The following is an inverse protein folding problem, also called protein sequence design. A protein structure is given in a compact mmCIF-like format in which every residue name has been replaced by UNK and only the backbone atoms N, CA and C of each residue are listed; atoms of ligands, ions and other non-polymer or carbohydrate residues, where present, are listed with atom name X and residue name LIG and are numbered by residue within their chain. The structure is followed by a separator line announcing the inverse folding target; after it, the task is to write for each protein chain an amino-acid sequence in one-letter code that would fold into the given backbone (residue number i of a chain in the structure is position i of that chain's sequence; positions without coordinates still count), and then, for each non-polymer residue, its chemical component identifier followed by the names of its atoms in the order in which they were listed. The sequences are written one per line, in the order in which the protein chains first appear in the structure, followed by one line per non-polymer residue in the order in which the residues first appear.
data_IF_368150469110
#
_entry.id   IF_368150469110
#
_cell.length_a   1.000
_cell.length_b   1.000
_cell.length_c   1.000
_cell.angle_alpha   90.00
_cell.angle_beta   90.00
_cell.angle_gamma   90.00
#
_symmetry.space_group_name_H-M   'P 1'
#
loop_
_entity.id
_entity.type
_entity.pdbx_description
1 polymer ?
#
# COMPACT_ATOMS: atom_id res chain seq x y z
N UNK A 1 -27.85 6.31 -7.82
CA UNK A 1 -27.13 5.35 -8.20
C UNK A 1 -25.41 5.78 -8.05
N UNK A 2 -24.85 5.11 -7.17
CA UNK A 2 -23.46 5.33 -6.60
C UNK A 2 -22.67 4.79 -8.08
N UNK A 3 -22.08 6.31 -8.53
CA UNK A 3 -21.18 5.94 -9.50
C UNK A 3 -19.69 5.93 -9.17
N UNK A 4 -19.65 5.06 -9.29
CA UNK A 4 -17.83 4.86 -9.21
C UNK A 4 -17.13 5.38 -9.85
N UNK A 5 -16.44 6.11 -9.31
CA UNK A 5 -15.79 7.16 -9.97
C UNK A 5 -14.82 6.14 -10.88
N UNK A 6 -14.35 6.09 -12.01
CA UNK A 6 -13.36 5.22 -12.98
C UNK A 6 -11.57 6.44 -11.76
N UNK A 7 -11.15 5.09 -11.39
CA UNK A 7 -9.56 5.81 -10.76
C UNK A 7 -8.53 6.11 -12.23
N UNK A 8 -8.29 7.35 -12.41
CA UNK A 8 -7.23 7.61 -13.06
C UNK A 8 -6.31 7.13 -13.29
N UNK A 9 -5.35 7.24 -14.39
CA UNK A 9 -4.14 6.59 -14.70
C UNK A 9 -3.07 6.91 -13.50
N UNK A 10 -3.25 8.19 -12.94
CA UNK A 10 -2.21 8.62 -12.01
C UNK A 10 -2.82 7.83 -11.26
N UNK A 11 -4.16 7.29 -10.32
CA UNK A 11 -3.91 6.86 -9.76
C UNK A 11 -4.04 5.19 -9.30
N UNK A 12 -4.17 4.83 -11.25
CA UNK A 12 -3.78 3.29 -10.89
C UNK A 12 -2.61 3.35 -11.07
N UNK A 13 -1.53 3.59 -11.61
CA UNK A 13 -0.64 3.93 -11.25
C UNK A 13 0.43 3.57 -10.30
N UNK A 14 -0.47 4.73 -9.18
CA UNK A 14 0.33 4.62 -7.61
C UNK A 14 -0.38 3.42 -6.93
N UNK A 15 -1.50 3.27 -7.40
CA UNK A 15 -1.67 1.32 -6.75
C UNK A 15 -0.63 0.36 -7.31
N UNK A 16 -0.24 0.63 -8.21
CA UNK A 16 0.82 -0.41 -8.89
C UNK A 16 2.10 -0.42 -8.28
N UNK A 17 2.32 1.07 -8.08
CA UNK A 17 4.05 1.14 -7.24
C UNK A 17 4.14 1.04 -5.71
N UNK A 18 3.02 1.44 -4.96
CA UNK A 18 2.20 0.71 -3.69
C UNK A 18 2.39 -0.63 -3.49
N UNK A 19 1.49 -1.75 -3.91
CA UNK A 19 1.59 -2.66 -4.42
C UNK A 19 3.04 -3.38 -4.62
N UNK A 20 3.94 -3.36 -5.37
CA UNK A 20 5.05 -2.95 -5.91
C UNK A 20 5.86 -3.22 -4.81
N UNK A 21 5.73 -1.99 -3.93
CA UNK A 21 6.69 -1.55 -2.73
C UNK A 21 6.38 -2.59 -1.61
N UNK A 22 4.94 -2.85 -1.44
CA UNK A 22 4.59 -3.55 -0.21
C UNK A 22 5.45 -4.78 -0.57
N UNK A 23 5.24 -5.69 -1.48
CA UNK A 23 5.34 -6.70 -2.30
C UNK A 23 7.09 -7.00 -2.17
N UNK A 24 7.45 -5.99 -2.50
CA UNK A 24 9.19 -5.88 -2.21
C UNK A 24 9.44 -5.79 -0.81
N UNK A 25 9.06 -5.16 0.17
CA UNK A 25 9.15 -4.86 2.19
C UNK A 25 9.05 -6.34 2.45
N UNK A 26 8.12 -6.93 1.97
CA UNK A 26 7.87 -8.37 2.61
C UNK A 26 8.66 -9.39 2.07
N UNK A 27 9.09 -9.46 0.51
CA UNK A 27 10.60 -9.72 0.33
C UNK A 27 11.46 -10.05 1.84
N UNK A 28 12.22 -8.89 2.26
CA UNK A 28 12.96 -8.42 2.95
C UNK A 28 12.63 -8.80 4.06
N UNK A 29 11.69 -8.63 4.86
CA UNK A 29 10.71 -9.16 5.96
C UNK A 29 10.76 -10.50 6.14
N UNK A 30 10.93 -11.46 5.25
CA UNK A 30 11.06 -12.52 5.02
C UNK A 30 12.72 -13.20 5.11
N UNK A 31 13.18 -13.09 4.31
CA UNK A 31 14.50 -12.81 4.39
C UNK A 31 15.15 -12.40 5.65
N UNK A 32 14.95 -11.53 6.06
CA UNK A 32 15.43 -10.70 7.91
C UNK A 32 14.73 -12.18 8.96
N UNK A 33 13.59 -12.49 8.96
CA UNK A 33 13.09 -13.89 9.68
C UNK A 33 13.52 -14.82 9.71
N UNK A 34 14.16 -15.33 7.97
CA UNK A 34 14.94 -16.64 7.99
C UNK A 34 16.26 -16.57 8.44
N UNK A 35 16.50 -15.21 8.90
CA UNK A 35 17.84 -15.08 8.92
C UNK A 35 17.80 -14.77 11.23
N UNK A 36 16.87 -14.97 11.64
CA UNK A 36 16.23 -14.45 13.46
C UNK A 36 17.14 -13.47 13.37
N UNK A 37 16.57 -12.45 12.35
CA UNK A 37 16.24 -10.88 12.75
C UNK A 37 14.78 -10.21 12.63
N UNK A 38 13.67 -10.31 13.76
CA UNK A 38 12.59 -10.25 13.89
C UNK A 38 12.43 -8.87 14.14
N UNK A 39 13.13 -8.45 14.60
CA UNK A 39 13.30 -6.84 15.11
C UNK A 39 13.40 -6.10 13.83
N UNK A 40 14.18 -6.42 13.34
CA UNK A 40 14.38 -5.71 12.07
C UNK A 40 13.79 -6.14 10.82
N UNK A 41 13.26 -7.18 10.81
CA UNK A 41 11.61 -7.23 10.17
C UNK A 41 10.56 -6.97 10.25
N UNK A 42 10.56 -6.11 11.46
CA UNK A 42 9.27 -5.84 12.04
C UNK A 42 8.98 -4.13 11.19
N UNK A 43 10.10 -3.87 10.98
CA UNK A 43 9.72 -2.06 10.08
C UNK A 43 9.60 -2.69 8.98
N UNK A 44 9.50 -3.39 8.20
CA UNK A 44 9.42 -3.92 6.53
C UNK A 44 8.15 -4.10 6.24
N UNK A 45 7.54 -4.85 7.26
CA UNK A 45 6.24 -5.69 7.77
C UNK A 45 5.45 -4.48 7.81
N UNK A 46 5.88 -3.67 8.81
CA UNK A 46 4.75 -2.71 9.04
C UNK A 46 5.05 -1.10 7.47
N UNK A 47 5.57 -1.15 7.37
CA UNK A 47 6.07 -0.63 5.64
C UNK A 47 5.04 -1.37 4.90
N UNK A 48 5.04 -2.61 4.67
CA UNK A 48 4.26 -3.60 3.34
C UNK A 48 2.66 -3.05 3.94
N UNK A 49 2.41 -3.06 4.71
CA UNK A 49 0.91 -2.75 5.34
C UNK A 49 0.44 -1.70 5.17
N UNK A 50 1.55 -0.75 5.33
CA UNK A 50 0.88 0.95 5.29
C UNK A 50 0.51 1.31 3.77
N UNK A 51 1.32 0.55 2.53
CA UNK A 51 1.45 0.92 1.58
C UNK A 51 0.32 0.24 0.88
N UNK A 52 -0.02 -1.25 1.46
CA UNK A 52 -1.49 -2.13 0.79
C UNK A 52 -2.24 -0.99 1.65
N UNK A 53 -2.05 -0.57 2.60
CA UNK A 53 -3.55 0.52 2.85
C UNK A 53 -3.96 1.92 1.79
N UNK A 54 -2.76 2.39 1.91
CA UNK A 54 -2.74 3.25 1.05
C UNK A 54 -3.33 2.86 -0.57
N UNK A 55 -2.98 1.67 -0.61
CA UNK A 55 -3.66 1.04 -2.28
C UNK A 55 -4.72 1.11 -2.14
N UNK A 56 -5.17 0.42 -0.83
CA UNK A 56 -6.80 0.44 -0.78
C UNK A 56 -7.79 1.59 -0.71
N UNK A 57 -7.08 2.59 0.22
CA UNK A 57 -8.14 4.18 0.06
C UNK A 57 -8.02 4.12 -1.05
N UNK A 58 -7.25 4.49 -1.96
CA UNK A 58 -6.99 4.95 -3.10
C UNK A 58 -8.04 4.33 -4.43
N UNK A 59 -8.14 3.09 -4.33
CA UNK A 59 -9.39 2.20 -4.69
C UNK A 59 -10.44 2.91 -4.11
N UNK A 60 -10.57 2.90 -3.07
CA UNK A 60 -12.01 3.00 -2.19
C UNK A 60 -12.36 4.55 -1.89
N UNK A 61 -11.83 5.47 -2.24
CA UNK A 61 -11.98 7.03 -2.15
C UNK A 61 -13.29 6.94 -3.21
N UNK A 62 -14.15 7.20 -2.72
CA UNK A 62 -15.76 8.07 -3.83
C UNK A 62 -15.79 9.55 -3.42
N UNK A 63 -16.15 10.39 -4.17
CA UNK A 63 -16.37 11.80 -4.20
C UNK A 63 -16.42 12.49 -3.00
N UNK A 64 -16.86 11.62 -2.19
CA UNK A 64 -17.16 13.15 -0.70
C UNK A 64 -16.39 13.17 0.29
N UNK A 65 -15.06 12.64 0.11
CA UNK A 65 -14.52 12.44 0.97
C UNK A 65 -13.17 14.40 0.47
N UNK A 66 -13.80 15.58 0.49
CA UNK A 66 -12.83 16.32 0.88
C UNK A 66 -11.62 16.33 1.17
N UNK A 67 -10.51 15.90 0.33
CA UNK A 67 -8.88 16.21 1.05
C UNK A 67 -8.76 17.79 1.67
N UNK A 68 -8.68 17.74 2.95
CA UNK A 68 -7.89 19.63 2.94
C UNK A 68 -7.05 19.16 3.06
N UNK A 69 -6.23 20.61 2.70
CA UNK A 69 -5.25 21.20 1.71
C UNK A 69 -3.97 21.20 3.41
#
# INVERSE_FOLDING_TARGET
MLFRIALTPEQLQRIADLRAFAAKKEKVAQLLIAEGLEDEATPHQEAAGNALDKAHRIETIHDNDEIPF
#
